data_IF_879524294469
#
_entry.id   IF_879524294469
#
_cell.length_a   1.000
_cell.length_b   1.000
_cell.length_c   1.000
_cell.angle_alpha   90.00
_cell.angle_beta   90.00
_cell.angle_gamma   90.00
#
_symmetry.space_group_name_H-M   'P 1'
#
loop_
_entity.id
_entity.type
_entity.pdbx_description
1 polymer ?
#
# COMPACT_ATOMS: atom_id res chain seq x y z
N UNK A 1 -10.65 -5.61 14.03
CA UNK A 1 -9.47 -6.17 13.00
C UNK A 1 -9.82 -7.36 11.65
N UNK A 2 -10.51 -7.93 12.57
CA UNK A 2 -11.26 -9.53 11.59
C UNK A 2 -12.80 -8.32 10.19
N UNK A 3 -13.35 -7.05 10.69
CA UNK A 3 -13.91 -6.86 9.64
C UNK A 3 -13.38 -5.86 8.63
N UNK A 4 -11.87 -5.88 8.84
CA UNK A 4 -10.60 -5.28 7.78
C UNK A 4 -10.68 -5.75 7.01
N UNK A 5 -11.02 -7.56 6.98
CA UNK A 5 -10.42 -8.07 6.06
C UNK A 5 -12.18 -8.29 5.27
N UNK A 6 -12.94 -8.34 5.76
CA UNK A 6 -14.42 -8.55 5.02
C UNK A 6 -14.23 -6.76 3.97
N UNK A 7 -13.91 -6.28 4.50
CA UNK A 7 -13.54 -4.82 3.69
C UNK A 7 -12.87 -5.19 1.96
N UNK A 8 -11.97 -5.81 2.52
CA UNK A 8 -11.19 -6.66 1.06
C UNK A 8 -11.45 -7.67 0.42
N UNK A 9 -12.85 -8.14 0.56
CA UNK A 9 -12.96 -9.04 0.01
C UNK A 9 -14.91 -8.96 -1.03
N UNK A 10 -14.99 -7.98 -0.27
CA UNK A 10 -16.43 -7.17 -0.62
C UNK A 10 -17.01 -6.78 -1.85
N UNK A 11 -17.55 -6.86 -2.55
CA UNK A 11 -17.88 -6.54 -4.00
C UNK A 11 -18.53 -5.05 -3.40
N UNK A 12 -17.46 -4.07 -3.81
CA UNK A 12 -17.64 -2.30 -3.94
C UNK A 12 -19.58 -1.99 -4.06
N UNK A 13 -20.03 -2.74 -4.05
CA UNK A 13 -21.83 -2.37 -4.05
C UNK A 13 -22.15 -1.28 -3.16
N UNK A 14 -22.30 -0.04 -3.72
CA UNK A 14 -22.77 1.07 -2.39
C UNK A 14 -22.60 0.94 -1.43
N UNK A 15 -21.15 1.23 -0.71
CA UNK A 15 -21.14 1.55 0.94
C UNK A 15 -22.02 2.80 1.51
N UNK A 16 -22.69 2.86 2.10
CA UNK A 16 -23.75 3.47 2.96
C UNK A 16 -22.62 4.66 3.66
N UNK A 17 -23.24 6.27 3.68
CA UNK A 17 -22.32 7.08 3.87
C UNK A 17 -21.90 6.83 5.72
N UNK A 18 -22.23 6.26 6.41
CA UNK A 18 -21.94 5.46 7.75
C UNK A 18 -20.71 4.60 7.51
N UNK A 19 -20.81 3.59 6.49
CA UNK A 19 -19.48 2.71 6.54
C UNK A 19 -18.36 3.34 5.97
N UNK A 20 -18.91 4.75 4.72
CA UNK A 20 -17.60 5.42 4.66
C UNK A 20 -16.78 5.74 5.75
N UNK A 21 -17.38 6.46 6.45
CA UNK A 21 -17.19 7.43 7.59
C UNK A 21 -16.29 6.34 7.98
N UNK A 22 -16.84 5.25 8.56
CA UNK A 22 -15.64 4.14 9.63
C UNK A 22 -14.38 4.06 9.00
N UNK A 23 -14.55 3.65 7.35
CA UNK A 23 -13.53 3.18 6.58
C UNK A 23 -12.66 4.12 6.71
N UNK A 24 -12.85 5.49 6.73
CA UNK A 24 -12.27 6.57 6.30
C UNK A 24 -11.44 6.63 7.79
N UNK A 25 -11.97 6.51 8.63
CA UNK A 25 -11.64 6.18 10.64
C UNK A 25 -10.51 5.19 10.67
N UNK A 26 -10.95 3.82 10.09
CA UNK A 26 -9.72 2.83 10.28
C UNK A 26 -8.43 3.28 9.01
N UNK A 27 -8.73 3.52 8.19
CA UNK A 27 -7.53 3.65 7.07
C UNK A 27 -6.59 5.08 7.82
N UNK A 28 -7.42 5.93 8.13
CA UNK A 28 -6.95 7.36 9.25
C UNK A 28 -5.81 6.61 10.01
N UNK A 29 -5.91 5.22 10.89
CA UNK A 29 -4.96 4.49 11.83
C UNK A 29 -3.96 3.93 11.15
N UNK A 30 -3.52 3.95 9.85
CA UNK A 30 -3.06 3.12 9.17
C UNK A 30 -1.72 3.40 7.91
N UNK A 31 -2.18 4.95 7.74
CA UNK A 31 -1.67 6.09 7.24
C UNK A 31 -0.73 6.93 7.64
N UNK A 32 -0.73 6.99 9.23
CA UNK A 32 0.53 7.85 10.02
C UNK A 32 2.16 7.14 9.37
N UNK A 33 2.71 8.16 9.47
CA UNK A 33 4.04 7.67 9.07
C UNK A 33 4.91 7.15 9.99
N UNK A 34 4.75 6.72 11.28
CA UNK A 34 5.01 6.04 12.00
C UNK A 34 4.59 4.80 12.13
N UNK A 35 3.83 4.32 11.82
CA UNK A 35 3.19 3.35 11.54
C UNK A 35 3.72 2.33 10.24
N UNK A 36 4.36 3.31 8.83
CA UNK A 36 4.42 3.30 8.04
C UNK A 36 6.02 2.84 8.02
N UNK A 37 6.92 3.37 8.95
CA UNK A 37 7.86 3.05 9.57
C UNK A 37 8.22 1.73 10.28
N UNK A 38 7.12 1.16 11.21
CA UNK A 38 7.07 0.27 11.66
C UNK A 38 7.08 -0.82 10.59
N UNK A 39 6.06 -1.08 10.00
CA UNK A 39 5.87 -1.71 9.01
C UNK A 39 6.79 -2.39 7.88
N UNK A 40 8.05 -1.13 7.65
CA UNK A 40 9.11 -1.41 7.09
C UNK A 40 10.05 -1.95 7.79
N UNK A 41 10.73 -1.76 9.47
CA UNK A 41 11.16 -2.59 10.19
C UNK A 41 10.60 -4.04 10.16
N UNK A 42 9.48 -4.12 10.48
CA UNK A 42 8.78 -5.57 10.25
C UNK A 42 9.24 -6.22 8.77
N UNK A 43 9.31 -5.43 7.62
CA UNK A 43 9.55 -6.09 6.11
C UNK A 43 10.96 -6.64 6.51
N UNK A 44 11.94 -5.55 7.11
CA UNK A 44 13.54 -5.81 7.02
C UNK A 44 13.60 -7.06 8.27
N UNK A 45 13.04 -7.35 9.11
CA UNK A 45 13.23 -8.40 9.80
C UNK A 45 12.62 -9.76 9.40
N UNK A 46 12.09 -10.16 8.27
CA UNK A 46 11.68 -11.01 7.89
C UNK A 46 11.97 -11.42 6.85
N UNK A 47 12.72 -10.30 5.38
CA UNK A 47 13.34 -10.34 4.82
C UNK A 47 14.97 -11.14 5.38
N UNK A 48 15.39 -10.39 6.19
CA UNK A 48 16.70 -11.18 6.82
C UNK A 48 16.63 -12.44 7.39
N UNK A 49 15.38 -13.15 7.91
CA UNK A 49 15.22 -14.35 8.18
C UNK A 49 15.36 -15.15 7.10
N UNK A 50 14.74 -14.86 6.43
CA UNK A 50 14.26 -15.67 5.03
C UNK A 50 15.91 -15.58 4.52
N UNK A 51 16.25 -14.19 4.41
CA UNK A 51 17.78 -14.56 3.86
C UNK A 51 18.57 -15.67 4.67
N UNK A 52 18.67 -16.12 6.00
CA UNK A 52 19.67 -16.73 6.31
C UNK A 52 18.83 -18.03 5.85
N UNK A 53 18.07 -18.62 5.53
CA UNK A 53 17.59 -19.95 5.11
C UNK A 53 17.42 -20.44 3.85
N UNK A 54 18.44 -19.30 2.85
CA UNK A 54 19.50 -19.47 2.18
C UNK A 54 20.49 -20.19 2.18
N UNK A 55 20.40 -21.48 0.77
CA UNK A 55 21.70 -21.92 1.11
C UNK A 55 22.53 -21.26 0.42
N UNK A 56 24.04 -21.37 0.27
CA UNK A 56 25.03 -20.50 -0.27
C UNK A 56 25.20 -20.94 -1.83
N UNK A 57 24.83 -20.69 -2.64
CA UNK A 57 25.32 -20.89 -4.12
C UNK A 57 23.95 -20.96 -4.80
N UNK A 58 22.72 -20.43 -4.75
CA UNK A 58 21.54 -19.98 -5.28
C UNK A 58 21.72 -18.80 -5.61
N UNK A 59 21.19 -18.37 -6.67
CA UNK A 59 20.38 -16.61 -7.22
C UNK A 59 19.91 -16.49 -6.03
N UNK A 60 19.62 -15.66 -5.30
CA UNK A 60 19.15 -15.24 -4.30
C UNK A 60 17.60 -14.71 -5.12
N UNK A 61 16.50 -15.43 -4.54
CA UNK A 61 15.26 -15.26 -4.93
C UNK A 61 14.85 -14.03 -4.90
N UNK A 62 14.31 -13.17 -5.25
CA UNK A 62 13.09 -11.76 -4.49
C UNK A 62 11.97 -12.50 -3.20
N UNK A 63 12.31 -12.05 -2.68
CA UNK A 63 11.69 -12.25 -1.33
C UNK A 63 10.65 -11.66 -1.25
N UNK A 64 9.67 -11.99 -0.95
CA UNK A 64 8.12 -11.61 -1.33
C UNK A 64 7.75 -12.06 0.48
N UNK A 65 7.38 -10.69 1.48
CA UNK A 65 7.12 -10.72 2.83
C UNK A 65 5.43 -10.66 2.96
N UNK A 66 4.90 -10.69 3.86
CA UNK A 66 3.50 -10.22 4.16
C UNK A 66 3.19 -8.93 4.32
N UNK A 67 4.53 -8.33 4.49
CA UNK A 67 4.14 -6.85 4.72
C UNK A 67 4.03 -6.37 3.16
N UNK A 68 4.50 -6.84 2.26
CA UNK A 68 4.69 -6.22 0.85
C UNK A 68 3.21 -6.56 0.57
N UNK A 69 2.35 -7.18 1.36
CA UNK A 69 1.08 -7.16 0.85
C UNK A 69 0.32 -6.34 1.51
N UNK A 70 0.36 -5.97 2.44
CA UNK A 70 -0.21 -4.99 3.23
C UNK A 70 0.15 -3.69 2.91
N UNK A 71 1.36 -3.25 2.04
CA UNK A 71 2.05 -2.05 1.48
C UNK A 71 1.05 -2.26 0.16
N UNK A 72 1.09 -3.02 -0.51
CA UNK A 72 0.09 -2.89 -2.04
C UNK A 72 -1.05 -2.30 -1.56
N UNK A 73 -1.71 -2.86 0.00
CA UNK A 73 -3.45 -2.90 -0.27
C UNK A 73 -3.64 -1.62 0.59
N UNK A 74 -2.70 -0.48 1.41
CA UNK A 74 -2.22 0.46 1.86
C UNK A 74 -2.37 1.46 0.21
N UNK A 75 -1.67 1.14 -0.53
CA UNK A 75 -1.68 1.34 -1.83
C UNK A 75 -3.00 1.74 -2.45
N UNK A 76 -2.90 0.73 -2.68
CA UNK A 76 -5.16 0.38 -2.89
C UNK A 76 -6.04 1.73 -2.71
N UNK A 77 -5.47 1.27 -1.21
CA UNK A 77 -6.73 2.15 -0.02
C UNK A 77 -6.43 3.38 -0.64
N UNK A 78 -5.33 4.01 -0.97
CA UNK A 78 -5.02 5.62 -0.70
C UNK A 78 -5.56 6.05 -2.08
N UNK A 79 -5.20 5.05 -3.04
CA UNK A 79 -5.80 5.49 -4.74
C UNK A 79 -7.32 5.08 -3.99
N UNK A 80 -8.08 4.70 -3.57
CA UNK A 80 -9.82 4.70 -3.76
C UNK A 80 -9.98 5.70 -3.14
N UNK A 81 -9.53 6.26 -1.69
CA UNK A 81 -9.88 7.33 -0.88
C UNK A 81 -9.85 8.62 -1.70
N UNK A 82 -8.77 8.84 -2.58
CA UNK A 82 -8.64 9.86 -3.66
C UNK A 82 -9.58 9.94 -4.54
N UNK A 83 -10.27 8.73 -4.90
CA UNK A 83 -11.34 8.81 -6.55
C UNK A 83 -12.72 8.46 -5.28
N UNK A 84 -12.60 8.96 -4.00
CA UNK A 84 -14.24 8.98 -3.44
C UNK A 84 -14.51 7.68 -3.41
N UNK A 85 -14.23 6.44 -3.45
CA UNK A 85 -14.88 5.61 -3.65
C UNK A 85 -15.33 5.05 -4.48
N UNK A 86 -15.15 5.62 -5.98
CA UNK A 86 -15.13 5.20 -7.16
C UNK A 86 -14.92 4.19 -7.76
N UNK A 87 -15.81 3.01 -7.89
CA UNK A 87 -14.81 1.88 -8.24
C UNK A 87 -15.22 1.90 -9.98
N UNK A 88 -14.23 2.03 -11.12
CA UNK A 88 -14.42 2.21 -12.40
C UNK A 88 -14.44 0.49 -12.46
N UNK A 89 -15.62 0.02 -12.74
CA UNK A 89 -15.50 -1.57 -13.58
C UNK A 89 -15.61 -1.49 -14.52
N UNK A 90 -14.30 -2.47 -14.98
CA UNK A 90 -14.46 -3.21 -15.96
C UNK A 90 -14.65 -4.70 -16.23
N UNK A 91 -14.75 -4.88 -17.56
CA UNK A 91 -15.96 -6.24 -18.00
C UNK A 91 -15.01 -7.15 -17.66
N UNK A 92 -16.25 -7.82 -16.88
CA UNK A 92 -15.79 -9.44 -15.86
C UNK A 92 -15.25 -10.75 -16.33
N UNK A 93 -14.90 -10.77 -17.67
CA UNK A 93 -14.59 -11.65 -18.16
C UNK A 93 -13.16 -11.82 -18.58
N UNK A 94 -12.43 -11.56 -19.09
CA UNK A 94 -11.24 -10.86 -19.60
C UNK A 94 -10.51 -10.44 -18.20
N UNK A 95 -11.03 -10.12 -17.23
CA UNK A 95 -10.47 -9.45 -15.96
C UNK A 95 -10.05 -10.19 -15.36
N UNK A 96 -10.72 -11.90 -15.00
CA UNK A 96 -9.62 -12.77 -14.15
C UNK A 96 -8.58 -13.42 -14.28
N UNK A 97 -7.63 -13.42 -15.53
CA UNK A 97 -6.28 -13.44 -15.65
C UNK A 97 -5.64 -12.54 -15.40
N UNK A 98 -6.35 -11.04 -16.26
CA UNK A 98 -5.51 -9.69 -15.70
C UNK A 98 -5.49 -9.31 -14.51
N UNK A 99 -6.32 -9.51 -13.98
CA UNK A 99 -6.52 -9.17 -11.93
C UNK A 99 -5.29 -10.08 -11.48
N UNK A 100 -5.34 -11.50 -11.80
CA UNK A 100 -4.17 -12.44 -10.94
C UNK A 100 -2.71 -11.79 -11.39
N UNK A 101 -2.77 -11.13 -12.64
CA UNK A 101 -1.25 -11.06 -13.61
C UNK A 101 -0.84 -9.29 -13.11
N UNK A 102 -2.39 -8.28 -12.58
CA UNK A 102 -1.70 -7.29 -12.05
C UNK A 102 -1.73 -7.60 -10.55
N UNK A 103 -2.16 -8.54 -9.67
CA UNK A 103 -1.89 -8.38 -8.15
C UNK A 103 -0.74 -8.72 -8.28
N UNK A 104 0.00 -9.94 -9.31
CA UNK A 104 1.44 -9.99 -8.93
C UNK A 104 2.62 -9.36 -8.96
N UNK A 105 1.97 -8.30 -10.32
CA UNK A 105 2.94 -6.98 -10.85
C UNK A 105 2.93 -6.30 -9.23
N UNK A 106 1.98 -6.22 -9.30
CA UNK A 106 1.70 -4.81 -7.59
C UNK A 106 2.56 -5.54 -6.77
N UNK A 107 2.41 -6.89 -6.19
CA UNK A 107 3.53 -7.36 -5.34
C UNK A 107 5.00 -7.01 -5.74
N UNK A 108 4.98 -7.64 -6.81
CA UNK A 108 6.55 -7.39 -7.62
C UNK A 108 7.19 -5.68 -7.15
N UNK A 109 5.97 -4.70 -7.60
CA UNK A 109 6.48 -3.41 -7.60
C UNK A 109 6.83 -3.36 -5.92
N UNK A 110 6.00 -4.15 -5.09
CA UNK A 110 5.89 -3.64 -3.73
C UNK A 110 7.35 -4.32 -3.50
N UNK A 111 7.76 -5.44 -4.04
CA UNK A 111 9.29 -5.88 -3.14
C UNK A 111 10.46 -4.90 -3.77
N UNK A 112 10.13 -3.71 -4.54
CA UNK A 112 11.01 -2.91 -5.04
C UNK A 112 11.36 -1.58 -4.19
N UNK A 113 10.20 -1.38 -3.29
CA UNK A 113 10.05 -0.32 -2.60
C UNK A 113 11.36 -0.59 -1.29
N UNK A 114 12.59 0.52 -1.31
CA UNK A 114 13.32 0.82 -0.35
C UNK A 114 13.18 -0.06 1.16
N UNK A 115 14.15 -0.60 2.03
CA UNK A 115 13.95 -1.64 3.44
C UNK A 115 13.56 -0.34 4.38
N UNK A 116 13.72 1.40 3.85
CA UNK A 116 13.41 1.55 4.85
C UNK A 116 12.40 3.46 4.13
N UNK A 117 10.90 3.21 5.03
CA UNK A 117 10.32 4.26 4.92
C UNK A 117 10.77 5.37 4.56
N UNK A 118 11.81 6.24 5.18
CA UNK A 118 12.55 7.35 5.05
C UNK A 118 13.00 7.51 3.60
N UNK A 119 13.11 6.38 3.32
CA UNK A 119 13.80 6.28 1.78
C UNK A 119 13.34 5.97 0.14
N UNK A 120 11.89 5.78 0.99
CA UNK A 120 10.71 5.79 0.03
C UNK A 120 10.60 6.66 -0.71
N UNK A 121 10.79 8.35 -0.61
CA UNK A 121 10.85 9.29 -1.45
C UNK A 121 11.77 9.04 -2.69
N UNK A 122 12.70 8.60 -2.19
CA UNK A 122 14.15 8.84 -3.41
C UNK A 122 13.87 7.72 -4.20
N UNK A 123 13.55 6.46 -4.43
CA UNK A 123 12.52 5.91 -5.40
C UNK A 123 12.30 6.79 -6.56
N UNK A 124 11.60 7.94 -6.00
CA UNK A 124 10.67 9.08 -7.41
C UNK A 124 11.98 9.06 -8.56
N UNK A 125 13.16 9.87 -8.31
CA UNK A 125 13.95 9.87 -8.98
C UNK A 125 14.96 8.85 -9.35
N UNK A 126 14.83 7.76 -9.23
CA UNK A 126 15.76 6.86 -9.32
C UNK A 126 15.26 5.81 -10.68
N UNK A 127 16.38 5.87 -11.39
CA UNK A 127 16.36 5.59 -12.75
C UNK A 127 15.79 4.11 -12.90
N UNK A 128 16.14 3.32 -11.85
CA UNK A 128 16.80 1.32 -11.82
C UNK A 128 15.35 1.38 -10.86
N UNK A 129 14.28 1.94 -10.57
CA UNK A 129 12.71 1.55 -10.23
C UNK A 129 12.02 1.48 -10.77
N UNK A 130 10.92 0.56 -10.96
CA UNK A 130 10.18 0.42 -12.16
C UNK A 130 9.00 1.00 -12.06
N UNK A 131 8.46 1.77 -12.73
CA UNK A 131 7.42 2.67 -13.01
C UNK A 131 6.16 2.02 -11.95
N UNK A 132 5.75 1.02 -11.99
CA UNK A 132 4.92 0.12 -11.32
C UNK A 132 5.21 0.84 -9.53
N UNK A 133 6.58 0.26 -9.54
CA UNK A 133 7.05 0.38 -7.94
C UNK A 133 7.18 1.85 -7.54
N UNK A 134 7.20 2.97 -8.67
CA UNK A 134 7.52 4.16 -8.41
C UNK A 134 5.66 4.51 -8.31
N UNK A 135 4.94 4.16 -8.59
CA UNK A 135 3.37 4.60 -8.24
C UNK A 135 3.17 4.09 -7.37
N UNK A 136 3.21 2.52 -6.76
CA UNK A 136 3.30 2.55 -5.45
C UNK A 136 3.56 3.00 -4.41
N UNK A 137 4.78 4.04 -4.39
CA UNK A 137 5.25 4.58 -3.47
C UNK A 137 4.51 5.97 -3.53
N UNK A 138 4.34 6.43 -4.99
CA UNK A 138 3.61 7.57 -4.73
C UNK A 138 2.14 7.67 -3.86
N UNK A 139 1.26 6.09 -4.19
CA UNK A 139 -0.60 6.11 -3.15
C UNK A 139 0.48 5.85 -1.80
N UNK A 140 1.54 5.53 -1.00
CA UNK A 140 1.70 6.00 -0.07
C UNK A 140 2.05 7.06 0.66
N UNK A 141 3.31 7.65 0.18
CA UNK A 141 3.66 8.94 0.00
C UNK A 141 1.85 10.21 0.37
N UNK A 142 1.25 9.62 -0.98
CA UNK A 142 0.12 10.73 -1.08
C UNK A 142 -0.79 10.19 0.27
N UNK A 143 -0.90 8.54 0.44
CA UNK A 143 -1.84 8.02 1.95
C UNK A 143 -1.31 8.72 2.99
N UNK A 144 -0.20 8.56 3.24
CA UNK A 144 0.59 9.36 4.32
C UNK A 144 0.90 10.59 4.65
N UNK A 145 0.99 11.33 3.86
CA UNK A 145 1.57 12.87 4.05
C UNK A 145 -0.26 13.76 3.31
N UNK A 146 -0.60 13.23 2.43
CA UNK A 146 -1.99 14.03 2.02
C UNK A 146 -3.54 13.33 2.79
N UNK A 147 -3.67 12.47 2.71
CA UNK A 147 -4.55 11.54 3.13
C UNK A 147 -4.82 11.94 4.83
N UNK A 148 -3.99 11.32 5.09
CA UNK A 148 -3.82 11.06 6.70
C UNK A 148 -4.36 12.24 7.59
N UNK A 149 -3.87 13.36 6.80
CA UNK A 149 -3.61 14.91 7.85
C UNK A 149 -5.09 15.25 7.82
N UNK A 150 -5.68 14.74 6.18
CA UNK A 150 -7.39 15.12 5.65
C UNK A 150 -8.33 14.59 6.66
N UNK A 151 -8.20 12.97 6.50
CA UNK A 151 -8.51 12.30 7.50
C UNK A 151 -8.73 12.13 8.91
N UNK A 152 -7.45 12.23 9.28
CA UNK A 152 -7.83 12.16 11.10
C UNK A 152 -7.82 13.86 11.93
N UNK A 153 -8.66 14.37 11.16
CA UNK A 153 -8.82 15.84 11.12
C UNK A 153 -7.57 16.62 12.14
N UNK A 154 -6.37 16.30 12.06
CA UNK A 154 -5.15 17.05 12.01
C UNK A 154 -5.27 17.91 11.26
N UNK A 155 -5.85 19.02 11.30
CA UNK A 155 -5.31 20.53 10.42
C UNK A 155 -4.12 20.78 10.35
N UNK A 156 -3.14 20.12 10.01
CA UNK A 156 -1.93 20.69 9.79
C UNK A 156 -1.46 22.18 9.15
N UNK A 157 -2.79 22.59 8.70
CA UNK A 157 -3.05 23.58 7.42
C UNK A 157 -3.64 25.12 7.73
N UNK A 158 -3.59 25.44 9.12
CA UNK A 158 -4.37 26.28 9.74
C UNK A 158 -2.95 27.67 9.99
N UNK A 159 -1.96 27.40 9.92
CA UNK A 159 -0.72 28.02 10.23
C UNK A 159 0.48 28.74 9.14
N UNK A 160 0.19 28.45 8.23
CA UNK A 160 0.71 28.94 6.66
C UNK A 160 -0.44 29.76 5.84
N UNK A 161 -1.09 30.52 6.38
CA UNK A 161 -1.74 31.53 5.64
C UNK A 161 -1.82 33.07 6.12
#
# INVERSE_FOLDING_TARGET
MVRFIDMFLLPQSTLSDQDRTMALKDVSCLLPPSFLRLLFQYRRLFRTIAAKDLRPGFAVPTTVCWVDIILTKLGDLSALVATDFRVFSSEETLANVLVVRQREGRLKAATQLADNWDLVPSLLTSDRTSPAAKRLAVQLLFGSYVLYPRISGTNVGRDFL
#
